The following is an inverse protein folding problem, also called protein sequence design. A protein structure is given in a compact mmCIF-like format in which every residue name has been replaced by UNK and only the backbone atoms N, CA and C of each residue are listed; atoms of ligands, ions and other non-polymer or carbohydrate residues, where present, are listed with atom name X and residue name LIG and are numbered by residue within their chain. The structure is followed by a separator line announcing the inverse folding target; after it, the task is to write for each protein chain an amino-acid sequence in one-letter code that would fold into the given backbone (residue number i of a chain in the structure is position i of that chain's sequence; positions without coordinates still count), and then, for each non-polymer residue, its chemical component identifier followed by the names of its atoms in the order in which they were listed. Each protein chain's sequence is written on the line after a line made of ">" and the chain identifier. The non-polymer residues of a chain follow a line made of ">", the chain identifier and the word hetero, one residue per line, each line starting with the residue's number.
data_IF_967885422866
#
_entry.id   IF_967885422866
#
_cell.length_a   1.000
_cell.length_b   1.000
_cell.length_c   1.000
_cell.angle_alpha   90.00
_cell.angle_beta   90.00
_cell.angle_gamma   90.00
#
_symmetry.space_group_name_H-M   'P 1'
#
loop_
_entity.id
_entity.type
_entity.pdbx_description
1 polymer ?
#
# COMPACT_ATOMS: atom_id res chain seq x y z
N UNK A 1 16.01 2.29 14.76
CA UNK A 1 14.35 2.93 15.04
C UNK A 1 13.92 2.42 13.75
N UNK A 2 12.75 2.29 13.97
CA UNK A 2 11.62 1.62 12.98
C UNK A 2 11.01 2.67 12.46
N UNK A 3 11.34 3.19 11.21
CA UNK A 3 10.89 4.14 10.40
C UNK A 3 10.02 3.84 8.34
N UNK A 4 9.32 4.73 8.37
CA UNK A 4 9.09 4.68 6.61
C UNK A 4 10.45 4.19 5.79
N UNK A 5 10.61 3.66 4.91
CA UNK A 5 11.83 3.19 4.07
C UNK A 5 11.10 3.73 2.59
N UNK A 6 9.85 4.29 2.19
CA UNK A 6 9.49 4.40 1.09
C UNK A 6 7.95 4.35 0.80
N UNK A 7 7.96 4.34 -0.50
CA UNK A 7 5.78 4.30 -1.02
C UNK A 7 5.91 2.80 -1.28
N UNK A 8 4.98 2.34 -0.85
CA UNK A 8 4.82 0.87 -1.10
C UNK A 8 4.31 0.69 -1.97
N UNK A 9 2.88 1.78 -1.88
CA UNK A 9 2.31 1.48 -3.26
C UNK A 9 0.86 2.64 -3.29
N UNK A 10 0.41 2.76 -4.68
CA UNK A 10 -0.53 3.76 -4.50
C UNK A 10 -1.77 2.93 -4.90
N UNK A 11 -3.07 3.38 -4.43
CA UNK A 11 -4.28 2.24 -4.89
C UNK A 11 -5.49 3.45 -4.94
N UNK A 12 -5.53 3.32 -6.01
CA UNK A 12 -7.33 3.95 -6.97
C UNK A 12 -8.39 3.52 -6.65
N UNK A 13 -9.37 4.30 -6.35
CA UNK A 13 -11.12 3.97 -6.43
C UNK A 13 -11.47 3.75 -8.46
N UNK A 14 -12.31 2.41 -8.72
CA UNK A 14 -12.29 2.68 -9.88
C UNK A 14 -13.62 2.08 -10.32
N UNK A 15 -14.74 2.82 -10.41
CA UNK A 15 -15.71 2.33 -11.30
C UNK A 15 -15.79 0.94 -12.08
N UNK A 16 -14.82 0.53 -12.78
CA UNK A 16 -14.19 -0.54 -13.07
C UNK A 16 -12.67 -0.57 -12.81
N UNK A 17 -12.36 -1.14 -12.08
CA UNK A 17 -10.83 -1.85 -11.71
C UNK A 17 -10.18 -2.15 -12.76
N UNK A 18 -10.80 -3.34 -13.35
CA UNK A 18 -10.48 -4.15 -14.41
C UNK A 18 -10.08 -3.20 -15.85
N UNK A 19 -11.30 -2.73 -16.25
CA UNK A 19 -11.47 -1.82 -17.33
C UNK A 19 -10.05 -0.84 -17.27
N UNK A 20 -9.88 -0.27 -15.96
CA UNK A 20 -9.30 0.97 -15.91
C UNK A 20 -7.72 0.00 -15.95
N UNK A 21 -7.38 -0.96 -15.24
CA UNK A 21 -5.90 -1.80 -15.29
C UNK A 21 -5.71 -2.26 -17.04
N UNK A 22 -6.60 -3.05 -18.12
CA UNK A 22 -6.67 -2.70 -19.29
C UNK A 22 -6.18 -1.79 -19.85
N UNK A 23 -6.84 -0.36 -19.77
CA UNK A 23 -6.61 0.29 -20.28
C UNK A 23 -4.68 0.78 -20.14
N UNK A 24 -4.71 0.72 -18.95
CA UNK A 24 -3.46 0.89 -18.47
C UNK A 24 -2.35 0.14 -19.17
N UNK A 25 -2.86 -1.01 -19.50
CA UNK A 25 -1.57 -2.14 -20.01
C UNK A 25 -1.46 -2.05 -21.45
N UNK A 26 -3.15 -1.72 -22.31
CA UNK A 26 -2.70 -0.97 -23.29
C UNK A 26 -1.93 -0.16 -24.00
N UNK A 27 -2.19 1.16 -23.06
CA UNK A 27 -2.16 2.30 -23.84
C UNK A 27 -0.28 2.97 -22.68
N UNK A 28 -0.22 1.85 -21.76
CA UNK A 28 0.81 2.68 -21.17
C UNK A 28 1.64 1.06 -20.92
N UNK A 29 1.61 0.08 -21.30
CA UNK A 29 2.45 -0.94 -21.09
C UNK A 29 2.71 -1.19 -19.66
N UNK A 30 1.56 -1.20 -18.55
CA UNK A 30 1.33 -1.60 -17.49
C UNK A 30 1.35 -3.18 -17.50
N UNK A 31 2.22 -3.71 -16.85
CA UNK A 31 1.83 -5.60 -16.85
C UNK A 31 0.87 -5.51 -15.64
N UNK A 32 -0.02 -5.57 -16.25
CA UNK A 32 -1.68 -5.86 -14.90
C UNK A 32 -1.62 -7.45 -14.37
N UNK A 33 -1.61 -7.51 -13.50
CA UNK A 33 -2.09 -8.89 -13.07
C UNK A 33 -3.71 -9.06 -12.07
N UNK A 34 -3.66 -9.80 -11.56
CA UNK A 34 -5.03 -10.39 -10.72
C UNK A 34 -5.72 -9.01 -9.83
N UNK A 35 -3.99 -8.01 -9.04
CA UNK A 35 -4.79 -7.01 -8.06
C UNK A 35 -4.00 -6.03 -8.48
N UNK A 36 -3.66 -6.56 -9.52
CA UNK A 36 -3.06 -4.48 -9.98
C UNK A 36 -1.79 -4.99 -10.84
N UNK A 37 -0.85 -3.81 -10.36
CA UNK A 37 0.82 -4.26 -10.81
C UNK A 37 1.40 -3.61 -9.66
N UNK A 38 2.97 -4.39 -10.53
CA UNK A 38 3.69 -4.25 -9.21
C UNK A 38 5.14 -4.19 -10.12
N UNK A 39 5.69 -2.79 -9.72
CA UNK A 39 7.14 -2.35 -10.17
C UNK A 39 8.07 -2.41 -9.21
N UNK A 40 9.01 -3.48 -10.23
CA UNK A 40 10.08 -3.73 -9.31
C UNK A 40 11.34 -2.70 -9.43
N UNK A 41 11.95 -2.06 -8.08
CA UNK A 41 13.31 -1.09 -8.02
C UNK A 41 14.05 -1.44 -8.96
N UNK A 42 14.20 -2.85 -8.87
CA UNK A 42 15.92 -3.79 -9.54
C UNK A 42 15.28 -3.47 -10.99
N UNK A 43 14.45 -3.76 -11.59
CA UNK A 43 14.19 -3.31 -12.75
C UNK A 43 14.84 -1.83 -13.89
N UNK A 44 14.38 -0.84 -12.50
CA UNK A 44 14.74 0.11 -12.97
C UNK A 44 16.45 0.65 -12.80
N UNK A 45 16.88 0.19 -11.65
CA UNK A 45 18.17 0.71 -10.82
C UNK A 45 18.53 -1.12 -11.01
N UNK A 46 20.39 -1.36 -11.05
CA UNK A 46 20.95 -2.67 -11.64
C UNK A 46 20.67 -3.50 -10.27
N UNK A 47 21.24 -2.43 -8.78
CA UNK A 47 20.54 -3.08 -7.15
C UNK A 47 19.38 -3.02 -6.50
N UNK A 48 18.59 -2.47 -6.87
CA UNK A 48 17.00 -1.97 -6.12
C UNK A 48 16.53 -3.28 -6.45
N UNK A 49 15.91 -3.41 -4.94
CA UNK A 49 15.17 -4.44 -4.41
C UNK A 49 14.28 -4.31 -3.90
N UNK A 50 13.07 -3.20 -3.87
CA UNK A 50 12.03 -2.83 -3.49
C UNK A 50 11.37 -2.42 -4.47
N UNK A 51 9.87 -2.64 -4.13
CA UNK A 51 8.57 -2.68 -5.38
C UNK A 51 7.94 -1.77 -5.22
N UNK A 52 6.91 -1.26 -5.61
CA UNK A 52 6.08 0.02 -5.81
C UNK A 52 4.99 -0.72 -6.28
N UNK A 53 3.64 -1.48 -5.35
CA UNK A 53 2.61 -1.66 -6.08
C UNK A 53 1.38 -0.44 -6.31
N UNK A 54 0.60 -0.81 -7.73
CA UNK A 54 -0.09 -0.10 -8.21
C UNK A 54 -1.33 -1.12 -8.64
N UNK A 55 -2.31 -0.79 -7.98
CA UNK A 55 -3.81 -1.44 -7.38
C UNK A 55 -5.27 -0.59 -7.40
N UNK A 56 -6.00 -0.75 -8.68
CA UNK A 56 -7.45 -0.30 -8.92
C UNK A 56 -8.09 -0.96 -7.81
N UNK A 57 -8.63 -0.02 -6.87
CA UNK A 57 -9.72 -0.97 -6.55
C UNK A 57 -11.37 -0.14 -6.47
N UNK A 58 -12.46 -0.91 -6.56
CA UNK A 58 -13.95 -1.17 -6.66
C UNK A 58 -14.46 0.61 -5.89
N UNK A 59 -14.91 1.17 -6.58
CA UNK A 59 -15.89 2.87 -6.35
C UNK A 59 -15.96 2.22 -4.91
N UNK A 60 -16.48 1.37 -4.37
CA UNK A 60 -17.55 0.92 -3.26
C UNK A 60 -16.35 0.16 -2.30
N UNK A 61 -15.34 0.10 -2.41
CA UNK A 61 -14.19 -0.59 -1.63
C UNK A 61 -14.70 0.20 -0.03
N UNK A 62 -14.16 -0.89 0.82
CA UNK A 62 -14.26 -0.14 2.43
C UNK A 62 -12.74 -0.23 2.71
N UNK A 63 -11.96 -0.88 1.81
CA UNK A 63 -10.63 -0.97 2.09
C UNK A 63 -9.70 0.28 2.97
N UNK A 64 -10.32 1.21 1.89
CA UNK A 64 -9.60 2.83 2.56
C UNK A 64 -10.94 3.55 3.18
N UNK A 65 -11.19 2.36 4.09
CA UNK A 65 -11.84 2.69 5.81
C UNK A 65 -13.32 3.63 5.28
N UNK A 66 -13.68 4.49 6.12
CA UNK A 66 -14.99 5.06 5.57
C UNK A 66 -15.13 5.81 5.48
N UNK A 67 -14.00 6.97 5.27
CA UNK A 67 -13.97 8.42 4.51
C UNK A 67 -14.14 7.98 3.21
N UNK A 68 -13.78 9.04 2.10
CA UNK A 68 -14.19 9.31 0.71
C UNK A 68 -13.12 9.48 0.14
N UNK A 69 -11.64 8.91 0.81
CA UNK A 69 -10.47 8.98 -0.13
C UNK A 69 -10.70 8.59 -0.78
N UNK A 70 -10.36 9.35 -2.40
CA UNK A 70 -9.73 8.27 -3.47
C UNK A 70 -8.86 7.84 -3.55
N UNK A 71 -7.39 7.75 -2.62
CA UNK A 71 -5.98 7.14 -2.87
C UNK A 71 -5.51 7.21 -1.44
N UNK A 72 -5.71 5.67 -1.39
CA UNK A 72 -4.80 5.17 0.06
C UNK A 72 -3.06 5.08 -0.09
N UNK A 73 -2.54 5.72 0.17
CA UNK A 73 -1.09 5.46 -0.14
C UNK A 73 -0.46 4.60 1.28
N UNK A 74 0.54 3.48 0.59
CA UNK A 74 0.95 2.12 1.39
C UNK A 74 2.58 2.69 1.58
N UNK A 75 3.03 2.76 2.98
CA UNK A 75 3.84 3.01 2.92
C UNK A 75 5.03 1.54 3.53
N UNK A 76 6.16 1.63 3.09
CA UNK A 76 7.21 0.44 3.50
C UNK A 76 7.55 0.74 4.57
N UNK A 77 7.67 -0.17 5.79
CA UNK A 77 8.60 -0.01 6.80
C UNK A 77 9.33 -1.14 6.87
N UNK A 78 10.24 -1.05 7.90
CA UNK A 78 11.23 -2.06 7.82
C UNK A 78 10.78 -2.57 8.87
N UNK A 79 10.05 -2.38 10.57
CA UNK A 79 9.95 -2.95 11.31
C UNK A 79 8.54 -2.30 11.74
N UNK A 80 7.92 -2.85 11.38
CA UNK A 80 6.18 -2.73 11.50
C UNK A 80 5.43 -2.48 13.17
N UNK A 81 6.29 -3.89 14.22
CA UNK A 81 6.05 -3.97 15.28
C UNK A 81 6.09 -2.81 16.47
N UNK A 82 7.60 -2.45 16.11
CA UNK A 82 8.18 -1.07 16.47
C UNK A 82 7.42 0.05 16.54
N UNK A 83 7.42 0.13 14.95
CA UNK A 83 6.55 1.56 14.61
C UNK A 83 5.13 1.84 15.31
N UNK A 84 4.35 0.72 15.43
CA UNK A 84 3.24 0.75 16.20
C UNK A 84 3.14 1.14 17.43
N UNK A 85 4.20 0.22 17.97
CA UNK A 85 4.49 0.82 19.50
C UNK A 85 4.63 2.06 19.52
N UNK A 86 5.42 2.90 18.31
CA UNK A 86 5.88 4.22 18.97
C UNK A 86 4.62 5.01 18.29
N UNK A 87 4.16 4.61 17.14
CA UNK A 87 2.64 5.35 17.02
C UNK A 87 1.74 5.34 18.15
N UNK A 88 1.22 3.99 18.92
CA UNK A 88 0.65 4.23 19.68
C UNK A 88 0.73 5.00 20.94
N UNK A 89 1.93 4.74 21.28
CA UNK A 89 2.81 5.76 22.42
C UNK A 89 2.69 7.43 22.15
N UNK A 90 2.27 7.64 20.78
CA UNK A 90 2.26 9.28 20.17
C UNK A 90 0.82 9.50 20.32
N UNK A 91 -0.05 8.34 20.70
CA UNK A 91 -1.32 8.93 20.21
C UNK A 91 -2.12 8.39 18.76
N UNK A 92 -1.42 7.88 17.95
CA UNK A 92 -1.46 7.56 16.86
C UNK A 92 -2.83 6.71 16.55
N UNK A 93 -4.17 6.95 15.97
CA UNK A 93 -5.03 5.96 15.94
C UNK A 93 -4.44 4.76 14.77
N UNK A 94 -4.69 3.65 15.51
CA UNK A 94 -4.27 1.99 14.75
C UNK A 94 -5.27 1.06 14.71
N UNK A 95 -5.69 0.87 13.42
CA UNK A 95 -7.29 -0.47 13.42
C UNK A 95 -6.59 -1.27 14.45
N UNK A 96 -7.46 -1.88 14.76
CA UNK A 96 -7.11 -3.07 15.30
C UNK A 96 -7.13 -4.52 15.15
N UNK A 97 -7.50 -4.50 13.46
CA UNK A 97 -7.35 -5.41 12.39
C UNK A 97 -6.07 -5.31 11.70
N UNK A 98 -5.18 -6.87 11.56
CA UNK A 98 -3.85 -6.72 11.02
C UNK A 98 -4.09 -7.76 9.98
N UNK A 99 -3.00 -7.67 9.26
CA UNK A 99 -3.08 -8.57 8.37
C UNK A 99 -1.46 -9.05 8.24
N UNK A 100 -1.36 -11.18 7.64
CA UNK A 100 -0.40 -11.24 7.86
C UNK A 100 -0.34 -12.47 6.66
N UNK A 101 0.79 -11.73 5.70
CA UNK A 101 0.00 -12.69 4.20
C UNK A 101 2.03 -13.10 4.15
N UNK A 102 1.53 -13.87 2.80
CA UNK A 102 3.02 -14.49 2.32
C UNK A 102 4.01 -13.38 1.70
N UNK A 103 3.39 -12.54 1.71
CA UNK A 103 4.27 -11.22 1.11
C UNK A 103 4.23 -10.13 2.08
N UNK A 104 4.37 -10.08 3.45
CA UNK A 104 4.43 -9.11 4.10
C UNK A 104 3.18 -9.63 4.99
N UNK A 105 3.50 -7.76 5.78
CA UNK A 105 2.75 -7.78 7.59
C UNK A 105 2.28 -6.61 6.84
N UNK A 106 0.55 -6.18 7.34
CA UNK A 106 0.26 -5.20 7.25
C UNK A 106 -1.06 -4.45 8.36
N UNK A 107 -0.37 -3.03 8.35
CA UNK A 107 -1.24 -2.58 9.01
C UNK A 107 -1.81 -1.28 9.18
N UNK A 108 -2.98 -0.22 9.48
CA UNK A 108 -3.50 0.43 8.88
C UNK A 108 -3.49 1.55 10.02
N UNK A 109 -3.54 2.59 10.21
CA UNK A 109 -3.38 4.11 10.44
C UNK A 109 -4.27 5.30 10.38
N UNK A 110 -4.19 6.49 10.52
CA UNK A 110 -4.60 7.49 10.02
C UNK A 110 -3.88 8.50 10.33
N UNK A 111 -3.67 9.69 9.23
CA UNK A 111 -2.66 10.28 9.65
C UNK A 111 -3.46 11.61 10.62
N UNK A 112 -2.71 13.06 10.38
CA UNK A 112 -3.23 13.76 11.36
C UNK A 112 -4.58 14.80 10.65
N UNK A 113 -4.51 14.35 9.70
CA UNK A 113 -5.68 15.20 8.79
C UNK A 113 -6.56 13.81 8.68
N UNK A 114 -6.75 12.99 9.34
CA UNK A 114 -7.53 11.72 8.99
C UNK A 114 -7.69 10.35 8.05
N UNK A 115 -6.56 10.67 7.00
CA UNK A 115 -6.56 10.15 5.72
C UNK A 115 -6.16 8.45 6.24
N UNK A 116 -7.03 7.27 6.16
CA UNK A 116 -5.99 6.27 6.42
C UNK A 116 -4.79 5.80 5.12
N UNK A 117 -4.17 5.35 5.98
CA UNK A 117 -2.66 4.67 5.55
C UNK A 117 -2.25 3.43 5.73
N UNK A 118 -1.79 2.62 4.74
CA UNK A 118 -1.32 1.39 4.97
C UNK A 118 -0.20 1.25 4.87
N UNK A 119 0.31 0.65 6.27
CA UNK A 119 2.12 -0.06 6.28
C UNK A 119 2.07 -0.91 6.40
N UNK A 120 3.32 -1.55 5.85
CA UNK A 120 3.65 -2.50 5.04
C UNK A 120 5.07 -2.94 5.32
N UNK A 121 5.12 -3.92 6.17
CA UNK A 121 6.37 -4.50 6.64
C UNK A 121 6.96 -6.14 5.32
N UNK A 122 7.27 -5.77 4.35
CA UNK A 122 7.60 -7.05 3.42
C UNK A 122 8.63 -7.82 4.53
N UNK A 123 7.98 -9.30 3.78
CA UNK A 123 8.56 -10.33 4.37
C UNK A 123 9.83 -10.21 3.30
N UNK A 124 11.36 -11.01 4.42
CA UNK A 124 12.74 -11.20 3.53
C UNK A 124 12.29 -12.08 2.91
N UNK A 125 12.93 -11.59 1.51
CA UNK A 125 13.09 -12.88 0.61
C UNK A 125 14.65 -13.15 0.34
#
# INVERSE_FOLDING_TARGET
>A
MARVTGVGGVFLRSADPKALGAWYAKHLGVVVGEYGATFSWKDEVPKGTGTTAWNPFPMDTTYFGEGKQAVMINYRVDDLDALLVDLAAAGVWIDPKRENESYGRFAWIRDCDGNRVELWQPLAT
#
